data_IF_197697298861
#
_entry.id   IF_197697298861
#
_cell.length_a   1.000
_cell.length_b   1.000
_cell.length_c   1.000
_cell.angle_alpha   90.00
_cell.angle_beta   90.00
_cell.angle_gamma   90.00
#
_symmetry.space_group_name_H-M   'P 1'
#
loop_
_entity.id
_entity.type
_entity.pdbx_description
1 polymer ?
#
# COMPACT_ATOMS: atom_id res chain seq x y z
N UNK A 1 -3.57 17.04 -14.08
CA UNK A 1 -4.78 15.39 -13.99
C UNK A 1 -4.02 14.65 -13.12
N UNK A 2 -4.45 14.75 -12.25
CA UNK A 2 -3.80 14.10 -11.14
C UNK A 2 -3.70 12.62 -11.24
N UNK A 3 -4.37 11.93 -12.06
CA UNK A 3 -4.97 10.82 -12.74
C UNK A 3 -3.56 9.65 -12.57
N UNK A 4 -2.46 10.28 -13.23
CA UNK A 4 -1.41 9.21 -13.58
C UNK A 4 -0.24 9.71 -12.78
N UNK A 5 -0.43 9.70 -11.46
CA UNK A 5 0.49 9.44 -10.29
C UNK A 5 0.77 7.85 -10.10
N UNK A 6 1.67 7.06 -10.05
CA UNK A 6 2.22 5.96 -9.65
C UNK A 6 2.46 5.56 -7.78
N UNK A 7 2.09 6.77 -7.03
CA UNK A 7 1.64 7.20 -5.93
C UNK A 7 0.05 6.25 -5.50
N UNK A 8 -0.79 6.67 -6.29
CA UNK A 8 -2.13 6.16 -5.85
C UNK A 8 -2.35 4.60 -5.93
N UNK A 9 -1.52 3.92 -7.39
CA UNK A 9 -1.64 2.38 -6.96
C UNK A 9 -0.98 2.27 -6.20
N UNK A 10 0.33 2.62 -5.26
CA UNK A 10 1.11 1.66 -4.14
C UNK A 10 0.33 2.64 -2.62
N UNK A 11 -0.99 3.76 -2.63
CA UNK A 11 -1.45 3.79 -1.81
C UNK A 11 -2.58 2.89 -1.91
N UNK A 12 -3.33 2.34 -3.24
CA UNK A 12 -4.20 1.83 -3.42
C UNK A 12 -4.07 0.05 -2.77
N UNK A 13 -2.78 -0.14 -3.10
CA UNK A 13 -2.33 -1.02 -2.34
C UNK A 13 -2.33 -1.09 -1.06
N UNK A 14 -1.58 -0.29 -0.29
CA UNK A 14 -1.91 -0.16 1.14
C UNK A 14 -3.02 -0.11 1.63
N UNK A 15 -3.96 0.52 1.28
CA UNK A 15 -5.39 0.20 1.69
C UNK A 15 -5.81 -0.42 1.72
N UNK A 16 -5.60 -1.51 0.35
CA UNK A 16 -6.14 -2.63 0.56
C UNK A 16 -5.74 -3.52 1.69
N UNK A 17 -4.12 -3.79 1.56
CA UNK A 17 -3.66 -4.27 2.91
C UNK A 17 -4.28 -4.36 4.50
N UNK A 18 -4.51 -2.65 4.46
CA UNK A 18 -5.15 -2.05 5.99
C UNK A 18 -6.40 -2.46 6.00
N UNK A 19 -7.37 -2.57 4.70
CA UNK A 19 -8.47 -3.32 5.07
C UNK A 19 -8.87 -4.67 4.87
N UNK A 20 -7.92 -5.37 4.83
CA UNK A 20 -7.84 -6.98 5.24
C UNK A 20 -7.30 -7.40 6.38
N UNK A 21 -6.54 -6.56 7.12
CA UNK A 21 -5.97 -6.55 8.70
C UNK A 21 -6.54 -5.32 9.61
N UNK A 22 -7.63 -4.64 9.03
CA UNK A 22 -8.16 -3.54 9.81
C UNK A 22 -8.19 -3.96 11.50
N UNK A 23 -8.67 -4.98 11.48
CA UNK A 23 -8.98 -5.39 13.27
C UNK A 23 -7.79 -5.46 13.91
N UNK A 24 -6.46 -5.85 13.59
CA UNK A 24 -5.23 -6.04 14.26
C UNK A 24 -4.35 -4.55 14.22
N UNK A 25 -4.73 -3.70 13.10
CA UNK A 25 -4.32 -2.22 13.13
C UNK A 25 -5.26 -1.40 14.36
N UNK A 26 -6.91 -1.52 14.65
CA UNK A 26 -7.62 -0.89 15.21
C UNK A 26 -7.72 -1.75 16.99
N UNK A 27 -6.51 -2.43 17.20
CA UNK A 27 -6.55 -2.95 18.56
C UNK A 27 -4.97 -2.88 18.91
N UNK A 28 -4.16 -2.51 18.43
CA UNK A 28 -2.90 -2.50 18.09
C UNK A 28 -2.06 -1.34 19.09
N UNK A 29 -1.26 -2.03 20.04
CA UNK A 29 -0.39 -1.22 20.38
C UNK A 29 0.61 0.00 20.04
N UNK A 30 1.27 -0.51 19.25
CA UNK A 30 1.93 -0.36 18.07
C UNK A 30 1.64 0.32 16.62
N UNK A 31 -0.06 1.05 16.63
CA UNK A 31 -0.48 1.08 15.21
C UNK A 31 0.62 1.75 14.25
N UNK A 32 1.61 2.49 14.55
CA UNK A 32 2.33 3.04 13.26
C UNK A 32 3.63 1.90 13.25
N UNK A 33 3.88 0.81 13.62
CA UNK A 33 4.81 -0.30 13.61
C UNK A 33 3.91 -1.07 12.42
N UNK A 34 2.33 -1.31 12.49
CA UNK A 34 1.68 -2.26 11.69
C UNK A 34 1.44 -1.32 10.14
N UNK A 35 1.43 0.41 10.71
CA UNK A 35 1.32 0.69 9.54
C UNK A 35 2.48 1.05 8.65
N UNK A 36 3.85 0.62 9.41
CA UNK A 36 4.90 0.71 8.50
C UNK A 36 5.29 -0.41 8.18
N UNK A 37 4.35 -1.94 8.74
CA UNK A 37 4.48 -3.02 7.89
C UNK A 37 3.52 -3.19 6.65
N UNK A 38 2.48 -2.66 6.87
CA UNK A 38 1.32 -2.11 5.74
C UNK A 38 2.16 -1.55 4.72
N UNK A 39 3.19 -0.50 4.62
CA UNK A 39 3.81 -0.26 3.57
C UNK A 39 5.15 -1.07 2.73
N UNK A 40 5.15 -2.32 3.30
CA UNK A 40 5.88 -3.36 3.15
C UNK A 40 5.30 -4.12 2.12
N UNK A 41 3.92 -4.19 1.24
CA UNK A 41 3.37 -4.44 0.66
C UNK A 41 3.36 -3.85 -0.89
N UNK A 42 4.58 -3.04 -0.93
CA UNK A 42 4.90 -2.22 -1.46
C UNK A 42 5.89 -2.64 -2.71
N UNK A 43 6.09 -3.72 -3.19
CA UNK A 43 7.31 -4.36 -3.99
C UNK A 43 8.26 -3.81 -4.88
N UNK A 44 9.31 -4.37 -4.77
CA UNK A 44 9.89 -3.30 -6.24
C UNK A 44 9.21 -4.20 -7.55
N UNK A 45 8.64 -5.60 -7.59
CA UNK A 45 8.11 -6.24 -8.40
C UNK A 45 6.64 -5.37 -8.70
N UNK A 46 5.61 -4.86 -7.56
CA UNK A 46 4.81 -4.31 -8.17
C UNK A 46 4.86 -2.97 -8.81
N UNK A 47 5.88 -2.24 -8.34
CA UNK A 47 6.28 -0.84 -8.72
C UNK A 47 6.45 -1.27 -10.34
N UNK A 48 7.65 -2.25 -10.63
CA UNK A 48 7.89 -2.55 -12.15
C UNK A 48 6.50 -3.05 -12.80
N UNK A 49 5.21 -3.68 -12.13
CA UNK A 49 4.52 -3.73 -12.78
C UNK A 49 3.27 -3.09 -13.34
N UNK A 50 3.28 -1.84 -12.01
CA UNK A 50 2.95 -0.40 -12.50
C UNK A 50 3.07 0.09 -13.34
N UNK A 51 4.91 0.46 -13.50
CA UNK A 51 5.66 1.09 -14.78
C UNK A 51 5.29 0.35 -15.76
N UNK A 52 5.05 -1.02 -16.03
CA UNK A 52 5.67 -1.78 -17.35
C UNK A 52 3.70 -1.74 -17.93
N UNK A 53 2.79 -1.64 -16.92
CA UNK A 53 1.13 -1.70 -17.57
C UNK A 53 0.83 -0.49 -17.85
N UNK A 54 1.75 1.12 -17.83
CA UNK A 54 1.78 2.34 -18.11
C UNK A 54 2.32 2.22 -19.60
N UNK A 55 3.39 1.82 -19.80
CA UNK A 55 3.48 1.77 -21.31
C UNK A 55 3.38 0.87 -22.19
#
# INVERSE_FOLDING_TARGET
SPDFNLIEESFSAVKAWIHRHWWRLANSETPEIDLLEACAIVTAEKARGWFNFRH
#
